data_IF_948561239878
#
_entry.id   IF_948561239878
#
_cell.length_a   1.000
_cell.length_b   1.000
_cell.length_c   1.000
_cell.angle_alpha   90.00
_cell.angle_beta   90.00
_cell.angle_gamma   90.00
#
_symmetry.space_group_name_H-M   'P 1'
#
loop_
_entity.id
_entity.type
_entity.pdbx_description
1 polymer ?
#
# COMPACT_ATOMS: atom_id res chain seq x y z
N UNK A 1 3.13 -11.89 9.50
CA UNK A 1 4.34 -11.84 9.34
C UNK A 1 4.84 -10.56 9.02
N UNK A 2 5.76 -9.91 9.72
CA UNK A 2 6.66 -8.73 9.95
C UNK A 2 7.16 -8.76 8.03
N UNK A 3 6.96 -7.70 7.53
CA UNK A 3 8.10 -7.29 6.25
C UNK A 3 9.44 -7.35 6.50
N UNK A 4 10.77 -8.11 6.55
CA UNK A 4 11.87 -7.87 7.14
C UNK A 4 12.93 -6.34 6.58
N UNK A 5 12.29 -6.11 5.34
CA UNK A 5 12.53 -5.18 4.91
C UNK A 5 12.28 -3.25 5.94
N UNK A 6 10.93 -3.40 6.50
CA UNK A 6 10.08 -2.82 7.04
C UNK A 6 11.10 -2.36 8.59
N UNK A 7 11.32 -0.78 8.96
CA UNK A 7 12.73 -1.13 10.28
C UNK A 7 11.91 0.39 10.69
N UNK A 8 11.65 0.20 12.05
CA UNK A 8 11.54 1.67 12.77
C UNK A 8 9.88 1.89 12.31
N UNK A 9 8.65 1.01 12.72
CA UNK A 9 7.99 1.24 12.32
C UNK A 9 7.41 2.23 13.34
N UNK A 10 6.65 3.41 13.09
CA UNK A 10 6.02 3.94 14.42
C UNK A 10 4.19 4.37 13.76
N UNK A 11 3.27 4.36 14.07
CA UNK A 11 2.10 5.00 13.98
C UNK A 11 2.20 6.56 14.85
N UNK A 12 1.67 7.43 14.54
CA UNK A 12 0.82 8.35 14.82
C UNK A 12 -0.37 9.36 13.95
N UNK A 13 -1.23 9.84 14.89
CA UNK A 13 -2.08 10.76 14.33
C UNK A 13 -1.74 12.30 14.46
N UNK A 14 -1.31 12.89 13.67
CA UNK A 14 -0.82 14.33 13.81
C UNK A 14 -2.09 15.39 13.97
N UNK A 15 -2.16 16.35 14.20
CA UNK A 15 -3.42 17.53 14.57
C UNK A 15 -3.99 17.41 13.17
N UNK A 16 -5.32 17.42 12.92
CA UNK A 16 -6.53 16.78 11.50
C UNK A 16 -6.33 16.14 11.09
N UNK A 17 -5.55 15.14 11.48
CA UNK A 17 -5.83 13.47 10.87
C UNK A 17 -6.98 12.87 11.77
N UNK A 18 -6.99 12.78 13.01
CA UNK A 18 -8.20 12.51 13.79
C UNK A 18 -9.52 12.52 13.26
N UNK A 19 -9.68 13.61 12.91
CA UNK A 19 -10.82 14.46 12.60
C UNK A 19 -11.38 13.87 10.86
N UNK A 20 -10.58 13.15 10.11
CA UNK A 20 -10.31 12.47 9.10
C UNK A 20 -10.57 11.03 9.12
N UNK A 21 -10.30 10.62 10.27
CA UNK A 21 -9.65 8.93 10.05
C UNK A 21 -8.60 8.65 9.65
N UNK A 22 -7.62 9.27 9.63
CA UNK A 22 -6.37 9.49 9.02
C UNK A 22 -5.23 8.84 10.27
N UNK A 23 -4.30 8.06 9.58
CA UNK A 23 -3.29 8.17 10.22
C UNK A 23 -1.65 8.06 9.59
N UNK A 24 -0.63 8.54 10.67
CA UNK A 24 0.56 8.76 9.50
C UNK A 24 1.20 7.33 10.16
N UNK A 25 1.90 6.15 9.14
CA UNK A 25 2.87 5.67 9.32
C UNK A 25 4.06 5.84 8.80
N UNK A 26 5.07 5.73 9.90
CA UNK A 26 6.38 6.23 9.64
C UNK A 26 7.14 4.97 9.48
N UNK A 27 7.99 4.75 8.78
CA UNK A 27 8.96 3.81 9.01
C UNK A 27 10.41 3.89 7.95
N UNK A 28 11.51 2.66 8.10
CA UNK A 28 12.77 3.23 6.98
C UNK A 28 12.47 2.00 6.35
N UNK A 29 13.63 1.90 5.15
CA UNK A 29 13.76 0.90 4.37
C UNK A 29 15.62 1.31 4.45
N UNK A 30 16.51 0.04 3.68
CA UNK A 30 17.69 -0.54 3.31
C UNK A 30 17.55 0.88 2.35
N UNK A 31 18.68 1.60 2.83
CA UNK A 31 18.81 3.12 2.01
C UNK A 31 17.77 4.48 1.93
N UNK A 32 16.69 3.72 2.37
CA UNK A 32 15.90 4.82 2.29
C UNK A 32 15.07 4.90 3.56
N UNK A 33 15.44 5.96 4.35
CA UNK A 33 15.36 6.43 5.84
C UNK A 33 13.84 7.04 6.08
N UNK A 34 13.28 7.60 5.37
CA UNK A 34 12.22 8.67 4.90
C UNK A 34 10.83 8.52 4.61
N UNK A 35 10.17 7.04 4.77
CA UNK A 35 9.28 6.28 4.23
C UNK A 35 7.92 6.53 5.49
N UNK A 36 6.65 6.94 4.77
CA UNK A 36 5.54 7.65 5.26
C UNK A 36 4.56 6.28 4.40
N UNK A 37 3.73 6.15 5.30
CA UNK A 37 2.14 5.61 4.54
C UNK A 37 1.54 6.53 5.47
N UNK A 38 0.43 7.22 4.28
CA UNK A 38 -1.05 7.83 4.88
C UNK A 38 -1.75 7.23 4.93
N UNK A 39 -2.69 6.92 5.84
CA UNK A 39 -4.07 5.80 6.35
C UNK A 39 -4.86 6.78 6.27
N UNK A 40 -6.43 6.08 5.31
CA UNK A 40 -7.45 6.49 5.68
C UNK A 40 -8.35 5.23 5.99
N UNK A 41 -8.67 4.82 6.90
CA UNK A 41 -9.88 3.67 6.96
C UNK A 41 -11.13 3.95 7.52
N UNK A 42 -11.76 4.41 6.69
CA UNK A 42 -13.17 5.10 7.21
C UNK A 42 -14.08 3.47 7.96
N UNK A 43 -14.68 4.44 9.09
CA UNK A 43 -15.25 3.51 10.23
C UNK A 43 -16.70 3.08 9.13
N UNK A 44 -17.17 4.52 8.54
CA UNK A 44 -18.69 3.73 7.83
C UNK A 44 -18.43 2.83 6.24
N UNK A 45 -18.77 1.87 6.32
CA UNK A 45 -18.95 1.22 4.80
C UNK A 45 -19.88 1.61 3.37
N UNK A 46 -20.28 3.00 3.63
CA UNK A 46 -20.86 3.91 2.94
C UNK A 46 -19.99 4.69 2.59
N UNK A 47 -18.93 4.96 3.23
CA UNK A 47 -18.08 5.53 2.62
C UNK A 47 -17.15 5.99 1.19
N UNK A 48 -17.39 7.02 0.42
CA UNK A 48 -16.49 6.53 -0.99
C UNK A 48 -15.44 5.97 -1.29
N UNK A 49 -16.01 5.21 -2.12
CA UNK A 49 -14.64 4.48 -2.31
C UNK A 49 -12.79 5.76 -2.61
N UNK A 50 -12.94 6.73 -2.88
CA UNK A 50 -12.46 7.68 -3.88
C UNK A 50 -13.29 9.44 -2.89
N UNK A 51 -12.48 9.67 -1.82
CA UNK A 51 -12.68 10.95 -1.57
C UNK A 51 -10.99 12.04 -1.86
N UNK A 52 -11.77 12.65 -2.44
CA UNK A 52 -10.52 13.64 -3.37
C UNK A 52 -10.29 14.57 -2.47
N UNK A 53 -11.25 14.95 -1.59
CA UNK A 53 -10.97 15.34 0.00
C UNK A 53 -9.31 15.47 0.85
N UNK A 54 -9.67 13.68 1.03
CA UNK A 54 -8.42 13.06 1.76
C UNK A 54 -7.05 12.99 0.71
N UNK A 55 -7.09 12.83 -0.43
CA UNK A 55 -6.33 12.86 -1.58
C UNK A 55 -5.74 14.12 -1.54
N UNK A 56 -6.60 14.98 -1.51
CA UNK A 56 -5.92 16.84 -1.34
C UNK A 56 -5.25 16.85 -0.05
N UNK A 57 -5.80 16.25 1.37
CA UNK A 57 -5.06 16.37 2.17
C UNK A 57 -3.54 15.39 2.86
N UNK A 58 -3.54 14.55 1.82
CA UNK A 58 -2.93 13.29 1.32
C UNK A 58 -1.46 14.69 0.37
N UNK A 59 -1.66 14.74 -0.05
CA UNK A 59 -0.62 15.63 -0.98
C UNK A 59 0.00 16.69 -0.29
N UNK A 60 -0.83 17.48 0.04
CA UNK A 60 -0.37 18.39 1.10
C UNK A 60 0.99 17.77 2.13
N UNK A 61 0.02 17.10 3.03
CA UNK A 61 0.88 15.61 4.16
C UNK A 61 2.65 15.87 3.28
N UNK A 62 2.04 15.24 2.51
CA UNK A 62 3.75 14.64 1.38
C UNK A 62 4.20 15.71 1.12
N UNK A 63 3.78 17.01 0.69
CA UNK A 63 4.61 18.33 0.20
C UNK A 63 5.32 18.77 1.91
N UNK A 64 4.44 18.87 2.98
CA UNK A 64 5.07 19.19 4.52
C UNK A 64 5.83 18.30 4.72
N UNK A 65 5.92 16.78 4.83
CA UNK A 65 6.57 15.92 5.08
C UNK A 65 8.29 16.29 4.05
N UNK A 66 8.20 15.98 3.27
CA UNK A 66 9.23 16.77 1.82
C UNK A 66 9.69 18.17 2.39
N UNK A 67 9.08 18.77 2.65
CA UNK A 67 10.01 20.32 3.12
C UNK A 67 10.56 20.06 4.75
N UNK A 68 9.92 19.52 5.44
CA UNK A 68 10.38 19.38 6.82
C UNK A 68 11.45 18.41 7.13
N UNK A 69 12.20 17.84 5.95
CA UNK A 69 13.51 16.74 6.28
C UNK A 69 14.29 17.23 4.67
N UNK A 70 13.62 17.74 3.76
CA UNK A 70 14.83 18.71 2.95
C UNK A 70 15.16 19.50 2.52
N UNK A 71 14.04 20.89 3.09
CA UNK A 71 13.50 21.80 3.01
C UNK A 71 12.92 22.16 1.54
N UNK A 72 13.13 21.20 0.91
CA UNK A 72 12.54 21.17 -0.49
C UNK A 72 11.05 20.26 -0.35
N UNK A 73 9.40 21.34 -0.62
CA UNK A 73 8.71 20.79 -0.31
C UNK A 73 7.77 19.80 -1.93
N UNK A 74 8.74 19.44 -2.40
CA UNK A 74 8.89 18.39 -4.08
C UNK A 74 9.73 17.72 -4.12
N UNK A 75 10.88 17.01 -3.04
CA UNK A 75 11.57 16.19 -2.78
C UNK A 75 10.78 14.97 -2.89
N UNK A 76 9.94 14.20 -3.52
CA UNK A 76 9.56 12.71 -2.60
C UNK A 76 8.59 12.02 -4.23
N UNK A 77 8.31 11.07 -3.87
CA UNK A 77 7.85 10.07 -4.51
C UNK A 77 6.64 9.37 -4.10
N UNK A 78 5.26 9.17 -4.63
CA UNK A 78 4.15 9.12 -3.61
C UNK A 78 3.72 8.10 -4.87
N UNK A 79 3.21 6.77 -4.44
CA UNK A 79 2.42 5.86 -4.57
C UNK A 79 1.42 5.15 -3.83
N UNK A 80 0.42 5.94 -4.84
CA UNK A 80 -1.17 5.26 -4.19
C UNK A 80 -1.36 4.10 -4.69
N UNK A 81 -1.91 3.30 -3.68
CA UNK A 81 -2.39 2.17 -3.46
C UNK A 81 -3.75 1.87 -3.88
N UNK A 82 -4.17 2.06 -4.79
CA UNK A 82 -5.44 2.08 -5.57
C UNK A 82 -6.49 0.75 -4.87
N UNK A 83 -8.02 1.65 -4.12
CA UNK A 83 -9.02 0.78 -4.01
C UNK A 83 -9.49 -0.11 -5.46
N UNK A 84 -9.43 -0.39 -6.18
CA UNK A 84 -9.72 -0.68 -7.60
C UNK A 84 -9.06 -1.69 -7.59
N UNK A 85 -8.08 -2.19 -6.79
CA UNK A 85 -7.21 -3.43 -6.87
C UNK A 85 -7.92 -4.40 -5.80
N UNK A 86 -8.39 -3.87 -4.67
CA UNK A 86 -8.70 -4.26 -3.56
C UNK A 86 -10.31 -4.46 -2.86
N UNK A 87 -11.12 -3.73 -3.73
CA UNK A 87 -12.56 -3.23 -3.70
C UNK A 87 -13.21 -2.67 -2.12
N UNK A 88 -11.70 -1.98 -1.09
CA UNK A 88 -12.04 -1.38 -0.22
C UNK A 88 -12.28 0.20 -0.32
N UNK A 89 -13.09 0.65 0.85
CA UNK A 89 -12.56 1.97 0.62
C UNK A 89 -11.72 2.65 1.41
N UNK A 90 -10.93 2.23 2.32
CA UNK A 90 -9.25 2.32 2.19
C UNK A 90 -8.30 3.34 1.47
N UNK A 91 -8.03 4.29 1.83
CA UNK A 91 -6.97 4.86 1.03
C UNK A 91 -5.76 5.13 1.74
N UNK A 92 -4.70 4.42 0.84
CA UNK A 92 -3.25 3.92 1.36
C UNK A 92 -2.16 4.86 0.69
N UNK A 93 -1.92 6.19 1.06
CA UNK A 93 -0.83 6.78 0.46
C UNK A 93 0.50 6.50 0.92
N UNK A 94 1.63 5.62 -0.06
CA UNK A 94 2.76 5.57 0.37
C UNK A 94 3.70 6.82 -0.39
N UNK A 95 4.22 7.41 0.76
CA UNK A 95 5.34 8.44 0.48
C UNK A 95 6.71 8.66 0.79
N UNK A 96 7.71 8.44 -0.22
CA UNK A 96 8.94 8.34 -0.02
C UNK A 96 9.86 9.38 0.01
N UNK A 97 10.16 10.06 1.03
CA UNK A 97 11.30 11.12 0.82
C UNK A 97 12.41 11.10 0.01
N UNK A 98 12.76 11.57 -0.84
CA UNK A 98 14.35 11.00 -1.94
C UNK A 98 15.10 12.66 -1.71
N UNK A 99 16.20 12.26 -1.13
CA UNK A 99 17.54 13.43 -0.59
C UNK A 99 18.41 12.69 -1.96
N UNK A 100 18.53 12.04 -2.77
CA UNK A 100 19.54 12.15 -3.97
C UNK A 100 18.74 11.25 -4.87
N UNK A 101 19.54 11.83 -6.10
CA UNK A 101 18.90 11.19 -7.02
C UNK A 101 19.09 9.27 -6.95
N UNK A 102 19.81 8.53 -6.59
CA UNK A 102 20.04 7.34 -6.72
C UNK A 102 19.02 6.60 -5.93
N UNK A 103 18.79 7.60 -4.79
CA UNK A 103 17.64 7.03 -3.73
C UNK A 103 16.55 6.81 -4.36
N UNK A 104 16.26 7.52 -5.72
CA UNK A 104 15.10 6.89 -6.11
C UNK A 104 15.28 6.03 -7.05
N UNK A 105 16.49 6.04 -7.72
CA UNK A 105 16.43 4.73 -8.76
C UNK A 105 16.46 3.23 -7.80
N UNK A 106 17.00 3.49 -6.48
CA UNK A 106 17.03 1.95 -5.60
C UNK A 106 15.54 1.70 -5.21
N UNK A 107 14.42 3.22 -4.50
CA UNK A 107 13.37 2.73 -4.35
C UNK A 107 12.69 1.99 -5.65
N UNK A 108 12.93 2.03 -7.19
CA UNK A 108 12.22 1.48 -8.47
C UNK A 108 13.08 -0.03 -8.20
N UNK A 109 14.17 -0.24 -8.00
CA UNK A 109 14.60 -1.27 -7.77
C UNK A 109 14.06 -2.20 -6.79
N UNK A 110 14.05 -1.44 -5.88
CA UNK A 110 13.37 -2.63 -4.67
C UNK A 110 11.60 -3.07 -4.63
N UNK A 111 11.00 -1.52 -5.85
CA UNK A 111 9.87 -2.10 -5.83
C UNK A 111 9.36 -3.07 -7.29
N UNK A 112 10.78 -3.12 -7.83
CA UNK A 112 10.68 -4.21 -9.07
C UNK A 112 11.04 -5.24 -8.66
N UNK A 113 12.03 -5.92 -7.46
CA UNK A 113 12.22 -7.06 -6.92
C UNK A 113 10.97 -7.31 -6.21
N UNK A 114 10.62 -6.49 -5.28
CA UNK A 114 9.14 -7.16 -4.63
C UNK A 114 8.15 -7.76 -5.47
N UNK A 115 8.07 -6.70 -6.48
CA UNK A 115 6.80 -6.99 -7.36
C UNK A 115 7.36 -8.19 -8.41
N UNK A 116 8.16 -8.54 -8.66
CA UNK A 116 8.55 -9.66 -9.49
C UNK A 116 8.33 -10.70 -8.51
N UNK A 117 9.01 -10.90 -7.92
CA UNK A 117 8.73 -11.79 -6.77
C UNK A 117 7.72 -12.59 -6.06
N UNK A 118 7.26 -11.60 -6.06
CA UNK A 118 5.13 -11.68 -5.62
C UNK A 118 4.58 -12.64 -7.29
N UNK A 119 4.83 -11.51 -8.54
CA UNK A 119 4.51 -12.28 -9.29
C UNK A 119 5.03 -14.21 -9.62
N UNK A 120 6.55 -14.01 -9.37
CA UNK A 120 6.50 -15.32 -10.23
C UNK A 120 6.03 -16.51 -8.75
N UNK A 121 6.54 -16.03 -7.48
CA UNK A 121 5.72 -16.09 -6.64
C UNK A 121 3.74 -17.13 -6.54
N UNK A 122 3.11 -15.85 -7.31
CA UNK A 122 2.38 -16.29 -7.99
C UNK A 122 2.29 -17.40 -8.59
N UNK A 123 2.98 -16.95 -10.20
CA UNK A 123 2.84 -18.06 -10.80
C UNK A 123 3.24 -19.77 -10.67
N UNK A 124 4.18 -20.11 -9.81
CA UNK A 124 4.76 -21.10 -9.73
C UNK A 124 3.83 -21.45 -8.76
N UNK A 125 2.54 -21.05 -7.72
CA UNK A 125 1.98 -21.49 -6.77
C UNK A 125 0.41 -22.01 -7.81
N UNK A 126 0.07 -21.52 -8.67
CA UNK A 126 -0.93 -21.38 -9.40
C UNK A 126 -1.13 -23.13 -9.64
N UNK A 127 -0.48 -23.89 -10.44
CA UNK A 127 -0.58 -25.30 -10.75
C UNK A 127 -0.31 -26.20 -9.31
N UNK A 128 -0.14 -25.96 -8.59
CA UNK A 128 -0.60 -26.77 -7.12
C UNK A 128 -1.73 -26.36 -6.30
N UNK A 129 -2.12 -25.49 -6.67
CA UNK A 129 -3.64 -24.54 -6.14
C UNK A 129 -4.65 -25.45 -7.34
N UNK A 130 -4.02 -25.45 -8.71
CA UNK A 130 -5.37 -26.50 -9.13
C UNK A 130 -5.45 -27.87 -9.29
N UNK A 131 -4.53 -28.34 -8.41
CA UNK A 131 -4.18 -29.56 -8.38
C UNK A 131 -4.73 -30.25 -7.21
N UNK A 132 -5.20 -29.22 -6.17
CA UNK A 132 -5.86 -29.19 -5.05
C UNK A 132 -7.60 -28.93 -5.03
N UNK A 133 -7.64 -28.95 -5.80
CA UNK A 133 -9.40 -28.68 -6.64
C UNK A 133 -9.25 -29.58 -7.44
N UNK A 134 -9.56 -31.18 -7.27
CA UNK A 134 -9.90 -31.97 -8.25
C UNK A 134 -11.61 -31.76 -8.59
N UNK A 135 -11.68 -32.48 -10.05
CA UNK A 135 -13.22 -32.28 -10.36
C UNK A 135 -14.10 -32.73 -9.25
N UNK A 136 -15.11 -32.09 -8.90
CA UNK A 136 -16.71 -31.80 -7.73
C UNK A 136 -16.46 -33.12 -8.79
N UNK A 137 -16.92 -34.21 -7.63
CA UNK A 137 -17.98 -35.28 -8.45
C UNK A 137 -19.20 -34.81 -9.05
N UNK A 138 -19.10 -35.41 -10.62
CA UNK A 138 -20.25 -35.83 -11.32
C UNK A 138 -20.59 -36.85 -10.48
N UNK A 139 -21.88 -36.81 -9.76
CA UNK A 139 -22.68 -37.83 -9.05
C UNK A 139 -23.90 -37.05 -8.71
N UNK A 140 -24.68 -38.16 -9.16
CA UNK A 140 -26.38 -38.11 -8.70
C UNK A 140 -27.30 -36.99 -8.81
N UNK A 141 -28.08 -37.31 -9.89
CA UNK A 141 -29.80 -37.40 -9.88
C UNK A 141 -30.22 -37.73 -11.02
N UNK A 142 -30.99 -38.77 -11.44
CA UNK A 142 -31.83 -38.99 -12.22
C UNK A 142 -32.19 -40.16 -12.09
N UNK A 143 -33.02 -40.42 -10.79
CA UNK A 143 -33.85 -41.34 -9.95
C UNK A 143 -35.25 -40.74 -9.88
N UNK A 144 -36.00 -40.62 -10.70
CA UNK A 144 -37.23 -39.80 -10.81
C UNK A 144 -37.97 -39.41 -11.99
N UNK A 145 -38.68 -40.22 -12.80
CA UNK A 145 -39.71 -41.03 -13.26
C UNK A 145 -40.38 -42.34 -14.19
#
# INVERSE_FOLDING_TARGET
>A
MRNPLVRNRRIASPPGYAERECRLVSYAMPGLRHCFVLCHEPTDPAHPAIDYSVMDFFMGEAHALSRGITGNPHSFVVIHSGGLVRKRPNLHMHVFVIRRRWQKAWLYLLLAGIHSVSALRRALLRPLRRARTGPAAIGDRADAR
#
